data_IF_586203330851
#
_entry.id   IF_586203330851
#
_cell.length_a   1.000
_cell.length_b   1.000
_cell.length_c   1.000
_cell.angle_alpha   90.00
_cell.angle_beta   90.00
_cell.angle_gamma   90.00
#
_symmetry.space_group_name_H-M   'P 1'
#
loop_
_entity.id
_entity.type
_entity.pdbx_description
1 polymer ?
#
# COMPACT_ATOMS: atom_id res chain seq x y z
N UNK A 1 -7.54 -20.47 -1.60
CA UNK A 1 -7.19 -20.80 -0.33
C UNK A 1 -6.22 -19.87 0.34
N UNK A 2 -7.53 -18.99 1.01
CA UNK A 2 -6.45 -18.53 2.00
C UNK A 2 -5.69 -18.77 3.04
N UNK A 3 -4.37 -18.97 2.39
CA UNK A 3 -3.70 -19.80 3.89
C UNK A 3 -3.38 -18.52 4.73
N UNK A 4 -3.78 -18.85 5.76
CA UNK A 4 -3.49 -18.06 7.13
C UNK A 4 -2.15 -17.95 7.35
N UNK A 5 -1.56 -16.42 7.51
CA UNK A 5 -0.31 -16.44 8.12
C UNK A 5 0.24 -17.29 9.35
N UNK A 6 1.47 -18.18 9.11
CA UNK A 6 1.48 -18.53 9.83
C UNK A 6 2.42 -18.02 11.55
N UNK A 7 1.98 -17.19 12.39
CA UNK A 7 2.44 -16.79 13.45
C UNK A 7 3.57 -17.47 14.23
N UNK A 8 3.44 -19.26 14.57
CA UNK A 8 4.07 -20.00 15.09
C UNK A 8 4.70 -20.75 13.94
N UNK A 9 5.16 -20.30 13.02
CA UNK A 9 5.54 -21.34 11.69
C UNK A 9 6.56 -22.46 12.41
N UNK A 10 6.18 -23.87 11.67
CA UNK A 10 6.72 -24.77 12.25
C UNK A 10 7.32 -25.32 10.83
N UNK A 11 8.57 -25.73 10.51
CA UNK A 11 9.49 -25.57 9.52
C UNK A 11 9.84 -24.82 8.63
N UNK A 12 10.72 -24.81 7.34
CA UNK A 12 11.46 -23.61 6.50
C UNK A 12 10.42 -23.29 5.42
N UNK A 13 9.25 -24.04 5.29
CA UNK A 13 7.79 -23.43 4.66
C UNK A 13 7.27 -21.87 5.33
N UNK A 14 6.91 -22.71 6.69
CA UNK A 14 6.31 -22.00 7.51
C UNK A 14 7.08 -20.35 7.86
N UNK A 15 8.61 -20.28 8.46
CA UNK A 15 9.17 -19.68 8.46
C UNK A 15 9.21 -18.81 7.43
N UNK A 16 9.78 -19.36 5.80
CA UNK A 16 9.91 -18.38 4.95
C UNK A 16 8.37 -17.69 4.10
N UNK A 17 7.47 -17.84 4.81
CA UNK A 17 6.16 -17.20 5.09
C UNK A 17 5.71 -16.47 5.58
N UNK A 18 6.06 -16.63 6.67
CA UNK A 18 6.16 -15.93 8.14
C UNK A 18 7.06 -14.45 7.51
N UNK A 19 8.33 -14.67 7.61
CA UNK A 19 9.14 -13.98 6.67
C UNK A 19 8.80 -12.76 5.79
N UNK A 20 8.08 -13.24 4.42
CA UNK A 20 7.82 -12.83 3.61
C UNK A 20 6.30 -11.98 3.99
N UNK A 21 5.86 -12.17 4.34
CA UNK A 21 4.49 -11.38 5.30
C UNK A 21 4.89 -10.27 6.23
N UNK A 22 6.06 -10.52 7.03
CA UNK A 22 6.85 -9.15 7.63
C UNK A 22 7.07 -8.49 7.04
N UNK A 23 8.45 -8.59 5.96
CA UNK A 23 8.85 -8.01 4.83
C UNK A 23 7.91 -6.97 4.25
N UNK A 24 6.72 -7.62 3.83
CA UNK A 24 5.72 -7.24 2.48
C UNK A 24 4.63 -5.94 3.72
N UNK A 25 4.24 -6.45 5.05
CA UNK A 25 3.56 -5.83 6.21
C UNK A 25 4.47 -4.98 6.44
N UNK A 26 5.80 -4.57 6.44
CA UNK A 26 6.34 -3.73 7.21
C UNK A 26 6.94 -2.53 5.84
N UNK A 27 6.81 -2.85 4.43
CA UNK A 27 7.28 -2.05 3.52
C UNK A 27 6.21 -1.49 2.94
N UNK A 28 4.81 -2.16 3.08
CA UNK A 28 3.41 -1.37 3.27
C UNK A 28 3.21 -0.37 3.99
N UNK A 29 3.76 -0.01 4.91
CA UNK A 29 3.61 0.99 6.23
C UNK A 29 4.00 2.86 5.38
N UNK A 30 3.11 3.30 5.73
CA UNK A 30 3.50 4.38 4.93
C UNK A 30 4.53 5.22 5.32
N UNK A 31 4.71 4.86 6.59
CA UNK A 31 5.68 5.93 7.40
C UNK A 31 6.83 5.25 7.18
N UNK A 32 7.14 3.87 6.60
CA UNK A 32 8.20 3.25 6.95
C UNK A 32 8.83 3.63 5.18
N UNK A 33 7.51 3.64 4.70
CA UNK A 33 8.15 3.87 2.63
C UNK A 33 8.38 5.56 2.82
N UNK A 34 8.41 6.47 3.79
CA UNK A 34 8.85 7.68 4.01
C UNK A 34 9.98 7.99 4.25
N UNK A 35 10.38 6.84 5.31
CA UNK A 35 12.06 6.85 6.04
C UNK A 35 12.26 6.60 4.70
N UNK A 36 12.43 5.17 4.00
CA UNK A 36 12.97 4.39 2.80
C UNK A 36 13.40 5.87 2.21
N UNK A 37 12.74 6.42 1.89
CA UNK A 37 12.39 7.30 0.01
C UNK A 37 13.38 8.72 0.74
N UNK A 38 13.27 9.10 2.54
CA UNK A 38 14.21 10.36 2.99
C UNK A 38 15.65 9.89 3.32
N UNK A 39 15.86 8.40 3.87
CA UNK A 39 16.98 7.53 4.12
C UNK A 39 18.26 8.05 3.05
N UNK A 40 19.44 8.53 3.80
CA UNK A 40 20.79 8.97 2.75
C UNK A 40 21.35 7.60 2.69
N UNK A 41 21.06 6.59 3.58
CA UNK A 41 21.15 4.76 3.32
C UNK A 41 20.33 4.31 3.25
N UNK A 42 19.54 4.39 2.30
CA UNK A 42 18.35 3.37 2.03
C UNK A 42 18.42 1.81 1.69
N UNK A 43 19.60 1.78 1.31
CA UNK A 43 19.85 0.13 1.58
C UNK A 43 20.34 -0.70 2.74
N UNK A 44 21.08 -0.23 3.41
CA UNK A 44 21.24 -0.59 4.83
C UNK A 44 19.81 -0.04 5.78
N UNK A 45 19.75 0.20 5.62
CA UNK A 45 18.07 0.42 5.83
C UNK A 45 17.13 -0.83 5.34
N UNK A 46 17.06 -0.99 4.44
CA UNK A 46 15.89 -2.27 3.75
C UNK A 46 16.71 -3.29 4.27
N UNK A 47 18.44 -3.72 4.04
CA UNK A 47 18.68 -4.94 5.03
C UNK A 47 18.59 -4.99 6.21
N UNK A 48 18.62 -4.18 6.67
CA UNK A 48 18.43 -4.18 8.47
C UNK A 48 16.76 -4.63 8.95
N UNK A 49 15.69 -4.24 7.73
CA UNK A 49 14.86 -4.57 7.96
C UNK A 49 14.30 -6.24 7.98
N UNK A 50 14.74 -6.25 6.35
CA UNK A 50 14.70 -7.55 6.07
C UNK A 50 15.25 -8.70 6.90
N UNK A 51 16.19 -8.38 7.35
CA UNK A 51 17.25 -9.47 8.46
C UNK A 51 16.10 -9.21 10.03
N UNK A 52 15.84 -8.23 10.01
CA UNK A 52 15.02 -8.32 11.60
C UNK A 52 14.10 -9.37 11.41
N UNK A 53 13.20 -9.15 9.76
CA UNK A 53 12.16 -9.80 9.74
C UNK A 53 12.01 -11.63 9.72
N UNK A 54 13.17 -11.52 9.18
CA UNK A 54 14.22 -12.83 9.03
C UNK A 54 14.34 -13.61 10.36
N UNK A 55 14.98 -12.78 11.46
CA UNK A 55 15.03 -13.05 12.38
C UNK A 55 13.91 -13.05 13.60
N UNK A 56 12.83 -12.26 13.55
CA UNK A 56 11.66 -12.53 13.83
C UNK A 56 11.12 -13.76 14.10
N UNK A 57 10.93 -14.27 11.87
CA UNK A 57 10.31 -15.50 11.90
C UNK A 57 10.93 -16.75 12.40
N UNK A 58 12.16 -17.16 12.40
CA UNK A 58 12.94 -17.98 13.48
C UNK A 58 12.77 -17.60 14.65
N UNK A 59 12.70 -16.66 15.16
CA UNK A 59 12.31 -16.88 16.86
C UNK A 59 11.43 -17.20 17.14
N UNK A 60 9.93 -16.96 16.16
CA UNK A 60 8.61 -17.58 16.93
C UNK A 60 8.89 -19.20 16.50
N UNK A 61 9.61 -19.36 15.10
CA UNK A 61 9.65 -21.08 15.14
C UNK A 61 10.78 -21.53 16.48
N UNK A 62 11.25 -20.82 17.33
CA UNK A 62 11.67 -21.41 18.31
C UNK A 62 13.63 -21.75 17.87
N UNK A 63 13.83 -21.01 16.83
CA UNK A 63 15.46 -21.16 16.86
C UNK A 63 16.25 -20.19 17.68
N UNK A 64 17.24 -20.77 18.18
CA UNK A 64 18.25 -19.92 19.02
C UNK A 64 18.86 -19.03 18.47
N UNK A 65 19.16 -18.00 18.77
CA UNK A 65 20.18 -16.46 18.78
C UNK A 65 21.04 -17.25 17.49
N UNK A 66 21.86 -18.10 18.32
CA UNK A 66 23.23 -18.34 17.35
C UNK A 66 22.93 -19.31 16.27
N UNK A 67 21.89 -20.12 16.21
CA UNK A 67 21.24 -21.03 15.03
C UNK A 67 20.74 -19.35 14.37
N UNK A 68 20.11 -18.27 14.39
CA UNK A 68 19.59 -17.43 13.71
C UNK A 68 20.76 -16.85 13.33
N UNK A 69 21.80 -16.23 13.99
CA UNK A 69 22.40 -15.92 13.31
C UNK A 69 23.59 -16.53 12.15
N UNK A 70 23.66 -17.58 12.32
CA UNK A 70 24.32 -18.54 11.25
C UNK A 70 23.54 -18.44 9.81
N UNK A 71 22.33 -18.45 10.09
CA UNK A 71 21.01 -19.01 8.99
C UNK A 71 21.36 -17.40 8.13
N UNK A 72 21.56 -16.49 8.63
CA UNK A 72 21.33 -15.09 8.19
C UNK A 72 22.57 -14.41 7.92
N UNK A 73 23.72 -15.25 7.94
CA UNK A 73 24.87 -14.62 7.93
C UNK A 73 25.01 -13.38 8.80
N UNK A 74 24.86 -13.37 10.16
CA UNK A 74 24.93 -12.00 10.81
C UNK A 74 25.54 -12.19 12.18
N UNK A 75 26.18 -11.28 12.88
CA UNK A 75 26.48 -11.40 14.17
C UNK A 75 25.29 -11.97 15.33
N UNK A 76 25.42 -12.71 16.39
CA UNK A 76 24.48 -12.64 17.38
C UNK A 76 24.27 -11.26 18.06
N UNK A 77 25.40 -10.55 18.07
CA UNK A 77 25.05 -9.16 18.95
C UNK A 77 23.93 -8.72 17.79
N UNK A 78 24.30 -8.47 16.64
CA UNK A 78 22.95 -7.47 15.29
C UNK A 78 21.70 -8.19 16.04
N UNK A 79 21.71 -10.06 16.13
CA UNK A 79 20.43 -10.62 15.48
C UNK A 79 19.28 -10.26 17.48
N UNK A 80 20.62 -10.37 18.29
CA UNK A 80 19.74 -9.92 19.87
C UNK A 80 19.40 -8.62 19.68
N UNK A 81 19.91 -7.32 18.59
CA UNK A 81 19.53 -6.07 18.76
C UNK A 81 18.25 -5.81 18.17
N UNK A 82 18.12 -6.73 17.04
CA UNK A 82 16.94 -7.01 16.05
C UNK A 82 15.60 -7.46 17.34
N UNK A 83 16.00 -8.62 17.52
CA UNK A 83 15.05 -9.35 18.49
C UNK A 83 14.73 -8.71 19.68
N UNK A 84 15.28 -8.15 20.59
CA UNK A 84 15.21 -6.74 21.58
C UNK A 84 14.40 -5.38 21.25
N UNK A 85 14.10 -5.71 20.08
CA UNK A 85 13.63 -3.77 19.62
C UNK A 85 14.71 -2.74 20.01
N UNK A 86 16.11 -2.93 20.41
CA UNK A 86 16.79 -1.89 20.47
C UNK A 86 17.46 -1.09 19.33
N UNK A 87 17.12 -1.97 17.84
CA UNK A 87 17.60 -1.80 16.86
C UNK A 87 15.92 -0.82 16.13
N UNK A 88 15.94 0.05 15.47
CA UNK A 88 14.60 0.66 14.66
C UNK A 88 13.92 -0.08 13.49
N UNK A 89 14.75 -0.85 12.63
CA UNK A 89 14.00 -2.07 12.01
C UNK A 89 13.70 -3.32 13.00
N UNK A 90 14.56 -3.92 14.10
CA UNK A 90 13.74 -4.57 14.95
C UNK A 90 12.27 -4.45 15.68
N UNK A 91 12.32 -2.41 16.19
CA UNK A 91 10.88 -2.12 16.66
C UNK A 91 10.04 -1.95 15.99
N UNK A 92 9.95 -1.63 14.20
CA UNK A 92 8.98 -1.66 13.06
C UNK A 92 8.73 -3.34 13.01
N UNK A 93 9.72 -3.58 12.55
CA UNK A 93 8.97 -5.12 12.79
C UNK A 93 8.21 -6.05 13.41
N UNK A 94 8.69 -5.77 14.74
CA UNK A 94 7.95 -5.84 15.84
C UNK A 94 6.08 -5.83 15.98
N UNK A 95 6.22 -4.49 15.89
CA UNK A 95 4.86 -3.80 15.46
C UNK A 95 4.19 -4.27 14.40
N UNK A 96 4.89 -4.69 13.16
CA UNK A 96 4.16 -5.17 12.13
C UNK A 96 3.67 -6.95 12.47
N UNK A 97 4.54 -7.47 13.51
CA UNK A 97 3.83 -8.68 13.61
C UNK A 97 2.72 -8.55 14.84
N UNK A 98 2.47 -7.82 15.88
CA UNK A 98 2.11 -7.13 16.47
C UNK A 98 0.08 -6.89 16.19
N UNK A 99 0.51 -6.12 14.72
CA UNK A 99 -0.63 -5.44 14.20
C UNK A 99 -1.73 -6.77 13.37
N UNK A 100 -0.19 -7.77 12.57
CA UNK A 100 -0.29 -8.68 11.68
C UNK A 100 -1.43 -10.27 12.22
N UNK A 101 -0.30 -10.24 13.82
CA UNK A 101 -1.18 -11.00 14.89
C UNK A 101 -2.65 -10.62 15.75
N UNK A 102 -2.80 -9.53 15.48
CA UNK A 102 -4.43 -9.09 16.07
C UNK A 102 -5.44 -8.70 14.66
N UNK A 103 -4.73 -8.56 13.36
CA UNK A 103 -5.53 -8.32 12.53
C UNK A 103 -5.93 -9.87 11.56
N UNK A 104 -4.91 -10.76 11.82
CA UNK A 104 -5.20 -11.73 10.87
C UNK A 104 -4.69 -11.44 9.46
N UNK A 105 -4.11 -10.49 8.81
CA UNK A 105 -3.99 -9.49 7.65
C UNK A 105 -2.97 -8.47 7.74
N UNK A 106 -2.05 -8.74 6.60
CA UNK A 106 -1.57 -7.64 6.08
C UNK A 106 -2.46 -6.41 5.73
N UNK A 107 -2.20 -5.38 6.31
CA UNK A 107 -2.88 -3.79 5.34
C UNK A 107 -1.98 -3.36 4.42
N UNK A 108 -2.08 -3.59 3.51
CA UNK A 108 -1.56 -3.18 2.17
C UNK A 108 -2.15 -1.92 2.24
N UNK A 109 -1.37 -0.71 2.19
CA UNK A 109 -1.82 0.54 1.74
C UNK A 109 -0.82 1.00 0.82
N UNK A 110 -1.16 0.92 -0.89
CA UNK A 110 -0.32 0.76 -1.71
C UNK A 110 -0.19 2.60 -1.87
N UNK A 111 0.76 2.94 -2.25
CA UNK A 111 1.21 4.43 -2.32
C UNK A 111 0.00 4.75 -3.53
N UNK A 112 -0.15 4.19 -4.58
CA UNK A 112 -0.97 4.34 -5.99
C UNK A 112 -2.18 5.27 -5.19
N UNK A 113 -2.71 4.43 -4.53
CA UNK A 113 -4.56 4.74 -3.94
C UNK A 113 -4.58 5.83 -4.08
N UNK A 114 -3.59 7.04 -3.45
CA UNK A 114 -3.97 8.76 -2.89
C UNK A 114 -3.78 9.25 -4.05
N UNK A 115 -2.78 9.58 -5.43
CA UNK A 115 -2.56 10.12 -6.08
C UNK A 115 -3.71 10.10 -7.59
N UNK A 116 -4.19 8.58 -7.31
CA UNK A 116 -5.33 8.11 -8.63
C UNK A 116 -6.72 8.19 -7.69
N UNK A 117 -6.41 7.80 -6.76
CA UNK A 117 -7.96 8.76 -5.90
C UNK A 117 -8.56 9.96 -6.08
N UNK A 118 -7.37 11.17 -5.68
CA UNK A 118 -7.51 11.94 -6.02
C UNK A 118 -8.23 13.18 -7.69
N UNK A 119 -7.08 12.23 -8.33
CA UNK A 119 -7.11 12.13 -9.85
C UNK A 119 -8.44 11.77 -10.26
N UNK A 120 -9.14 10.64 -9.43
CA UNK A 120 -10.63 9.90 -9.83
C UNK A 120 -11.65 11.23 -9.54
N UNK A 121 -11.21 11.60 -8.01
CA UNK A 121 -12.19 12.45 -7.87
C UNK A 121 -12.69 13.77 -9.15
N UNK A 122 -11.34 14.05 -9.36
CA UNK A 122 -11.11 15.28 -10.04
C UNK A 122 -11.66 15.29 -11.24
N UNK A 123 -11.61 13.75 -11.98
CA UNK A 123 -11.78 13.43 -13.43
C UNK A 123 -13.29 13.40 -13.08
N UNK A 124 -14.11 12.63 -12.25
CA UNK A 124 -15.65 12.94 -11.47
C UNK A 124 -16.37 14.11 -11.55
N UNK A 125 -15.74 15.11 -10.91
CA UNK A 125 -16.20 16.53 -11.05
C UNK A 125 -16.34 17.25 -12.22
N UNK A 126 -14.93 17.02 -13.06
CA UNK A 126 -15.28 17.29 -14.58
C UNK A 126 -16.06 16.74 -15.49
N UNK A 127 -16.38 15.85 -15.01
CA UNK A 127 -17.12 14.93 -16.00
C UNK A 127 -18.47 15.15 -15.76
N UNK A 128 -18.61 15.53 -14.64
CA UNK A 128 -20.58 15.90 -13.82
C UNK A 128 -20.34 17.48 -14.54
N UNK A 129 -19.64 18.26 -14.75
CA UNK A 129 -19.78 19.40 -15.16
C UNK A 129 -19.92 20.03 -16.63
N UNK A 130 -19.38 19.44 -16.91
CA UNK A 130 -18.98 19.13 -18.99
C UNK A 130 -20.13 18.29 -19.40
N UNK A 131 -21.08 17.22 -18.10
CA UNK A 131 -22.46 16.69 -19.07
C UNK A 131 -23.10 17.44 -18.90
N UNK A 132 -23.54 18.72 -17.41
CA UNK A 132 -24.48 20.02 -17.39
C UNK A 132 -24.14 20.38 -18.51
N UNK A 133 -22.66 21.43 -18.36
CA UNK A 133 -22.95 21.97 -19.96
C UNK A 133 -23.07 21.37 -21.18
N UNK A 134 -22.95 20.27 -21.62
CA UNK A 134 -23.58 19.95 -22.72
C UNK A 134 -25.40 19.49 -23.08
N UNK A 135 -25.63 19.83 -21.62
CA UNK A 135 -27.77 19.12 -21.49
C UNK A 135 -28.14 20.67 -21.91
N UNK A 136 -27.14 21.80 -21.20
CA UNK A 136 -27.69 23.11 -21.30
C UNK A 136 -27.17 23.83 -22.55
N UNK A 137 -26.13 23.51 -23.48
CA UNK A 137 -26.27 23.35 -24.64
C UNK A 137 -27.01 22.78 -25.63
N UNK A 138 -27.10 21.48 -25.76
CA UNK A 138 -28.46 21.16 -26.54
C UNK A 138 -29.27 21.65 -26.21
N UNK A 139 -30.03 21.86 -25.11
CA UNK A 139 -31.44 23.28 -24.65
C UNK A 139 -31.23 24.56 -25.45
N UNK A 140 -30.40 25.01 -25.36
CA UNK A 140 -30.21 26.37 -26.12
C UNK A 140 -30.67 25.48 -27.84
N UNK A 141 -29.65 24.68 -28.16
CA UNK A 141 -29.40 24.77 -29.66
C UNK A 141 -30.83 24.02 -29.61
N UNK A 142 -31.59 22.90 -29.39
CA UNK A 142 -33.00 23.16 -30.00
C UNK A 142 -33.99 24.84 -29.79
N UNK A 143 -33.90 25.26 -28.85
CA UNK A 143 -34.74 26.68 -28.86
C UNK A 143 -34.48 27.06 -30.30
N UNK A 144 -33.25 27.18 -30.39
CA UNK A 144 -32.65 28.45 -31.29
C UNK A 144 -33.40 27.88 -32.69
N UNK A 145 -33.01 26.39 -32.87
CA UNK A 145 -33.63 25.77 -33.90
C UNK A 145 -35.26 25.75 -34.23
N UNK A 146 -36.10 25.76 -32.41
CA UNK A 146 -37.60 25.99 -33.17
C UNK A 146 -37.67 27.45 -33.75
N UNK A 147 -36.77 28.22 -32.74
CA UNK A 147 -37.54 29.82 -33.43
C UNK A 147 -36.80 30.03 -34.65
N UNK A 148 -35.65 29.43 -35.38
CA UNK A 148 -35.10 29.56 -37.01
C UNK A 148 -36.67 29.19 -37.53
N UNK A 149 -36.96 27.81 -36.99
CA UNK A 149 -37.95 26.80 -37.88
C UNK A 149 -39.41 27.92 -38.23
N UNK A 150 -39.79 28.23 -36.90
CA UNK A 150 -41.01 29.54 -37.09
C UNK A 150 -40.97 30.24 -38.09
N UNK A 151 -39.45 31.28 -37.72
CA UNK A 151 -39.02 32.54 -38.73
C UNK A 151 -39.29 32.03 -40.17
N UNK A 152 -38.64 30.40 -40.61
CA UNK A 152 -38.72 30.40 -42.23
C UNK A 152 -40.52 30.31 -42.49
N UNK A 153 -41.05 29.20 -41.14
CA UNK A 153 -42.41 29.29 -41.64
C UNK A 153 -43.41 30.40 -41.87
N UNK A 154 -42.80 31.68 -41.31
CA UNK A 154 -43.68 33.20 -41.24
C UNK A 154 -43.15 33.59 -42.94
N UNK A 155 -41.94 33.16 -43.19
CA UNK A 155 -41.18 34.08 -44.50
C UNK A 155 -41.77 33.12 -45.69
N UNK A 156 -42.34 32.14 -45.71
CA UNK A 156 -42.43 31.14 -47.11
C UNK A 156 -44.04 31.66 -46.83
N UNK A 157 -44.65 31.86 -46.00
CA UNK A 157 -46.03 32.57 -46.07
C UNK A 157 -46.26 34.24 -46.93
N UNK A 158 -45.42 35.00 -47.23
CA UNK A 158 -45.58 36.31 -48.27
C UNK A 158 -45.24 35.57 -49.23
#
# INVERSE_FOLDING_TARGET
MSEEIPLKPVGKEDISRLEAALIFGTFMRQDVLEKIRTAEDRLTWLDSLVVAAGALARERAGYTVSKIAEELARTESSIRNHLSGKSEAGKIVKETFEILKKSGKIEVQLPVAKAEHEKSKEYEEKISELSSQVEALKNKLAKVKEVLQKIIEELEKD
#
